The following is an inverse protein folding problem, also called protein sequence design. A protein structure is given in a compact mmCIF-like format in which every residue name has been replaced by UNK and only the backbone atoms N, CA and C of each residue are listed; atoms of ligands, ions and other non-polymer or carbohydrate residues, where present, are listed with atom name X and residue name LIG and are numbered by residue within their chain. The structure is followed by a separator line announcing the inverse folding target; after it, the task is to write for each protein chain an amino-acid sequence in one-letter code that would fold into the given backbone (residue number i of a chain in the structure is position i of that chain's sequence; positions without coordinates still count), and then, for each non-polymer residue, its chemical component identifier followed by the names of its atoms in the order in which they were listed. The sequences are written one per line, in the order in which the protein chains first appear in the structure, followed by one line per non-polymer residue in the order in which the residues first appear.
data_IF_394870640659
#
_entry.id   IF_394870640659
#
_cell.length_a   1.000
_cell.length_b   1.000
_cell.length_c   1.000
_cell.angle_alpha   90.00
_cell.angle_beta   90.00
_cell.angle_gamma   90.00
#
_symmetry.space_group_name_H-M   'P 1'
#
loop_
_entity.id
_entity.type
_entity.pdbx_description
1 polymer ?
#
# COMPACT_ATOMS: atom_id res chain seq x y z
N UNK A 1 31.32 193.60 -36.99
CA UNK A 1 32.54 193.98 -36.75
C UNK A 1 33.95 193.23 -36.09
N UNK A 2 34.50 191.78 -36.84
CA UNK A 2 35.71 191.71 -36.18
C UNK A 2 35.86 191.26 -34.44
N UNK A 3 36.35 190.03 -34.42
CA UNK A 3 37.48 189.87 -33.75
C UNK A 3 37.53 188.03 -33.12
N UNK A 4 39.03 187.59 -33.42
CA UNK A 4 39.12 186.65 -32.63
C UNK A 4 39.93 186.23 -30.85
N UNK A 5 39.39 185.08 -30.67
CA UNK A 5 40.81 184.73 -29.22
C UNK A 5 40.33 184.35 -28.26
N UNK A 6 40.77 183.17 -26.90
CA UNK A 6 41.39 182.04 -27.00
C UNK A 6 41.10 181.14 -26.07
N UNK A 7 41.66 179.56 -26.28
CA UNK A 7 41.31 178.73 -25.31
C UNK A 7 41.86 179.01 -23.85
N UNK A 8 41.32 178.27 -22.63
CA UNK A 8 42.03 178.10 -21.77
C UNK A 8 41.43 177.28 -20.74
N UNK A 9 42.64 175.91 -20.62
CA UNK A 9 42.77 175.07 -19.22
C UNK A 9 41.82 174.90 -18.49
N UNK A 10 40.77 175.69 -18.11
CA UNK A 10 39.91 175.00 -16.43
C UNK A 10 39.31 173.87 -16.78
N UNK A 11 38.17 173.26 -18.07
CA UNK A 11 37.87 172.06 -18.27
C UNK A 11 38.65 171.21 -17.88
N UNK A 12 39.99 171.00 -18.09
CA UNK A 12 40.60 169.62 -17.81
C UNK A 12 41.24 169.55 -16.48
N UNK A 13 40.96 170.65 -15.71
CA UNK A 13 41.71 170.52 -14.50
C UNK A 13 40.70 170.13 -13.40
N UNK A 14 39.41 170.17 -13.68
CA UNK A 14 37.89 169.46 -13.04
C UNK A 14 38.21 168.16 -13.58
N UNK A 15 38.41 167.55 -14.43
CA UNK A 15 38.33 166.06 -14.94
C UNK A 15 39.45 165.84 -14.20
N UNK A 16 40.40 165.86 -13.79
CA UNK A 16 41.48 165.24 -13.32
C UNK A 16 41.54 165.21 -11.83
N UNK A 17 40.77 166.13 -11.43
CA UNK A 17 40.75 166.32 -9.85
C UNK A 17 39.34 164.91 -9.66
N UNK A 18 38.37 164.64 -10.77
CA UNK A 18 37.45 163.63 -10.28
C UNK A 18 37.99 162.23 -10.75
N UNK A 19 39.30 162.30 -11.70
CA UNK A 19 39.46 160.92 -11.70
C UNK A 19 40.43 160.47 -10.72
N UNK A 20 40.88 161.48 -9.86
CA UNK A 20 41.94 160.77 -8.78
C UNK A 20 41.34 160.75 -7.55
N UNK A 21 40.00 161.86 -7.45
CA UNK A 21 39.22 160.78 -6.26
C UNK A 21 38.35 159.85 -6.04
N UNK A 22 38.21 159.52 -7.34
CA UNK A 22 36.90 158.33 -8.15
C UNK A 22 38.22 157.00 -7.45
N UNK A 23 39.56 156.89 -8.11
CA UNK A 23 41.08 156.00 -7.69
C UNK A 23 40.86 155.85 -6.44
N UNK A 24 40.68 157.04 -5.67
CA UNK A 24 41.21 156.85 -4.25
C UNK A 24 40.21 156.17 -3.11
N UNK A 25 38.70 156.11 -3.48
CA UNK A 25 37.37 155.20 -3.24
C UNK A 25 37.77 153.90 -3.03
N UNK A 26 37.85 153.84 -4.56
CA UNK A 26 38.46 152.19 -4.96
C UNK A 26 39.56 151.46 -4.75
N UNK A 27 40.59 151.92 -4.25
CA UNK A 27 41.56 151.49 -3.18
C UNK A 27 41.00 151.35 -1.86
N UNK A 28 40.32 152.30 -1.56
CA UNK A 28 40.16 152.33 -0.09
C UNK A 28 39.02 150.85 -0.06
N UNK A 29 37.90 150.63 -1.02
CA UNK A 29 37.12 149.80 -0.99
C UNK A 29 38.08 148.20 -1.26
N UNK A 30 38.88 148.52 -1.76
CA UNK A 30 39.98 147.22 -1.96
C UNK A 30 40.63 146.83 -0.73
N UNK A 31 41.23 147.63 -0.06
CA UNK A 31 42.01 147.50 1.33
C UNK A 31 40.75 146.60 2.37
N UNK A 32 39.30 147.54 2.61
CA UNK A 32 38.56 146.77 3.56
C UNK A 32 37.84 145.48 3.18
N UNK A 33 38.08 145.12 2.03
CA UNK A 33 37.70 143.94 1.11
C UNK A 33 38.55 142.78 1.64
N UNK A 34 40.04 143.14 1.59
CA UNK A 34 41.35 142.73 1.72
C UNK A 34 41.61 142.30 2.88
N UNK A 35 41.56 143.17 3.55
CA UNK A 35 41.34 143.38 5.55
C UNK A 35 40.50 142.59 5.81
N UNK A 36 39.03 142.02 5.49
CA UNK A 36 38.02 141.73 5.62
C UNK A 36 37.89 139.87 5.78
N UNK A 37 38.51 139.74 4.73
CA UNK A 37 38.96 138.28 4.03
C UNK A 37 40.46 137.72 4.52
N UNK A 38 41.22 138.86 5.05
CA UNK A 38 42.69 138.01 5.72
C UNK A 38 41.71 137.47 7.25
N UNK A 39 41.18 138.54 7.61
CA UNK A 39 40.68 138.55 9.27
C UNK A 39 39.49 137.20 9.59
N UNK A 40 38.88 136.89 8.45
CA UNK A 40 38.11 135.86 8.34
C UNK A 40 39.20 134.54 7.85
N UNK A 41 40.01 134.24 7.54
CA UNK A 41 40.58 133.20 6.90
C UNK A 41 41.19 133.13 8.27
N UNK A 42 41.94 133.94 9.53
CA UNK A 42 42.49 133.67 10.80
C UNK A 42 41.94 132.56 11.45
N UNK A 43 40.48 133.30 11.58
CA UNK A 43 39.69 132.46 12.75
C UNK A 43 39.15 131.53 12.08
N UNK A 44 38.88 131.15 10.81
CA UNK A 44 38.96 129.62 10.55
C UNK A 44 39.78 128.06 10.82
N UNK A 45 41.27 128.68 10.53
CA UNK A 45 42.51 127.97 10.74
C UNK A 45 42.06 127.61 12.30
N UNK A 46 42.03 128.64 13.28
CA UNK A 46 42.18 128.05 14.92
C UNK A 46 41.21 127.21 15.36
N UNK A 47 39.69 127.60 14.64
CA UNK A 47 38.98 126.42 14.97
C UNK A 47 38.76 125.12 14.43
N UNK A 48 40.14 124.97 13.20
CA UNK A 48 40.55 123.43 13.06
C UNK A 48 41.64 123.00 13.78
N UNK A 49 42.47 123.76 14.32
CA UNK A 49 43.33 123.35 15.21
C UNK A 49 42.77 122.64 16.71
N UNK A 50 42.09 123.62 16.82
CA UNK A 50 40.87 123.14 18.26
C UNK A 50 40.37 121.64 17.79
N UNK A 51 39.72 121.46 16.83
CA UNK A 51 38.85 119.87 16.59
C UNK A 51 40.00 118.94 16.66
N UNK A 52 41.37 119.58 16.07
CA UNK A 52 42.22 118.17 15.57
C UNK A 52 42.62 117.82 17.57
N UNK A 53 42.99 118.69 17.34
CA UNK A 53 43.51 118.60 18.72
C UNK A 53 42.32 117.52 19.89
N UNK A 54 41.09 117.48 20.23
CA UNK A 54 40.09 117.04 20.30
C UNK A 54 39.86 115.37 19.76
N UNK A 55 40.25 115.22 18.58
CA UNK A 55 40.22 113.91 17.83
C UNK A 55 41.59 113.44 18.37
N UNK A 56 42.75 114.02 18.32
CA UNK A 56 43.82 112.62 19.07
C UNK A 56 43.57 112.40 20.14
N UNK A 57 42.91 113.35 21.18
CA UNK A 57 42.78 112.71 22.66
C UNK A 57 41.58 111.93 22.65
N UNK A 58 40.90 111.99 21.46
CA UNK A 58 39.72 110.42 21.83
C UNK A 58 40.36 109.52 21.32
N UNK A 59 41.44 109.57 19.60
CA UNK A 59 41.52 108.39 19.38
C UNK A 59 43.03 107.89 20.45
N UNK A 60 43.45 108.31 20.80
CA UNK A 60 44.81 107.92 21.98
C UNK A 60 43.85 107.07 23.27
N UNK A 61 42.85 107.76 23.55
CA UNK A 61 41.78 106.77 24.29
C UNK A 61 41.16 105.46 23.99
N UNK A 62 41.00 105.15 22.58
CA UNK A 62 40.38 104.21 22.20
C UNK A 62 41.79 103.38 21.80
N UNK A 63 42.73 103.85 21.49
CA UNK A 63 43.83 103.08 21.54
C UNK A 63 44.34 102.28 23.07
N UNK A 64 43.92 103.37 23.75
CA UNK A 64 44.26 102.32 24.88
C UNK A 64 43.48 101.86 25.27
N UNK A 65 41.95 101.90 25.32
CA UNK A 65 40.87 101.11 25.62
C UNK A 65 41.06 99.91 24.40
N UNK A 66 41.49 99.94 23.35
CA UNK A 66 42.11 98.14 22.65
C UNK A 66 42.68 97.65 22.72
N UNK A 67 44.23 98.21 23.26
CA UNK A 67 45.09 97.56 23.94
C UNK A 67 44.96 96.87 25.44
N UNK A 68 44.18 97.52 26.36
CA UNK A 68 43.80 97.29 27.50
C UNK A 68 42.77 95.68 27.34
N UNK A 69 41.73 95.96 26.58
CA UNK A 69 41.08 94.38 25.55
C UNK A 69 41.84 93.68 25.32
N UNK A 70 42.41 93.94 24.56
CA UNK A 70 43.82 92.93 24.15
C UNK A 70 44.57 92.14 25.13
N UNK A 71 45.14 92.70 25.85
CA UNK A 71 46.25 92.39 26.44
C UNK A 71 44.77 91.49 27.97
N UNK A 72 43.71 92.00 27.94
CA UNK A 72 42.51 91.27 29.19
C UNK A 72 42.30 90.16 27.85
N UNK A 73 41.83 89.81 26.92
CA UNK A 73 41.84 88.56 25.62
C UNK A 73 43.12 87.57 25.70
N UNK A 74 44.27 88.33 25.37
CA UNK A 74 45.47 88.14 25.53
C UNK A 74 45.80 87.12 26.90
N UNK A 75 45.23 87.58 28.26
CA UNK A 75 45.51 86.96 29.66
C UNK A 75 44.59 85.97 29.97
N UNK A 76 43.05 86.00 29.33
CA UNK A 76 42.33 85.48 29.71
C UNK A 76 42.01 83.84 28.65
N UNK A 77 43.26 83.91 27.20
CA UNK A 77 43.69 83.34 26.51
C UNK A 77 44.65 82.11 26.65
N UNK A 78 45.38 83.12 27.56
CA UNK A 78 46.71 82.49 28.02
C UNK A 78 46.26 81.90 29.12
N UNK A 79 45.09 82.15 30.34
CA UNK A 79 44.50 81.68 31.45
C UNK A 79 43.68 80.70 30.73
N UNK A 80 43.44 80.10 29.69
CA UNK A 80 42.43 79.61 29.09
C UNK A 80 42.30 78.04 30.13
N UNK A 81 41.33 77.93 30.59
CA UNK A 81 40.83 77.40 32.31
C UNK A 81 41.96 75.82 32.32
N UNK A 82 43.21 75.64 32.74
CA UNK A 82 43.54 74.19 32.73
C UNK A 82 42.76 73.52 33.21
N UNK A 83 41.83 73.76 33.80
CA UNK A 83 40.92 72.29 34.25
C UNK A 83 39.84 71.78 33.06
N UNK A 84 39.40 72.95 32.40
CA UNK A 84 38.64 72.77 31.62
C UNK A 84 39.46 71.66 30.09
N UNK A 85 40.83 72.70 29.46
CA UNK A 85 41.44 71.61 28.83
C UNK A 85 41.39 69.79 29.24
N UNK A 86 41.74 69.82 30.58
CA UNK A 86 41.89 68.37 31.10
C UNK A 86 40.76 67.60 30.90
N UNK A 87 39.77 68.78 30.93
CA UNK A 87 38.20 67.60 30.80
C UNK A 87 38.00 67.54 29.74
N UNK A 88 38.14 68.44 28.40
CA UNK A 88 38.25 68.37 27.15
C UNK A 88 39.12 67.35 26.81
N UNK A 89 40.38 66.80 26.98
CA UNK A 89 40.79 65.51 27.11
C UNK A 89 40.66 64.17 27.36
N UNK A 90 40.14 64.40 28.65
CA UNK A 90 39.00 63.53 29.54
C UNK A 90 38.06 62.86 28.41
N UNK A 91 37.01 64.42 28.03
CA UNK A 91 35.70 63.59 26.81
C UNK A 91 36.02 62.88 25.78
N UNK A 92 37.47 63.47 25.37
CA UNK A 92 37.80 62.91 23.66
C UNK A 92 38.33 61.69 23.93
N UNK A 93 39.03 60.80 25.33
CA UNK A 93 39.76 59.68 25.81
C UNK A 93 38.37 59.01 25.94
N UNK A 94 36.66 59.46 26.60
CA UNK A 94 35.83 58.63 26.85
C UNK A 94 35.29 58.37 25.51
N UNK A 95 35.17 59.37 24.58
CA UNK A 95 34.33 59.37 23.64
C UNK A 95 34.88 58.36 22.54
N UNK A 96 36.35 58.26 22.85
CA UNK A 96 37.55 57.13 21.37
C UNK A 96 37.15 55.48 22.18
N UNK A 97 36.78 56.02 23.72
CA UNK A 97 36.67 54.39 24.27
C UNK A 97 35.55 53.93 23.66
N UNK A 98 34.13 54.99 24.33
CA UNK A 98 33.01 54.29 23.79
C UNK A 98 32.61 54.44 22.26
N UNK A 99 33.41 54.71 20.97
CA UNK A 99 33.00 54.18 19.39
C UNK A 99 33.68 52.80 19.62
N UNK A 100 35.16 52.62 20.40
CA UNK A 100 35.73 51.78 20.34
C UNK A 100 35.08 50.45 20.03
N UNK A 101 34.54 50.55 21.64
CA UNK A 101 33.12 49.42 22.27
C UNK A 101 31.97 49.85 21.62
N UNK A 102 31.78 50.33 20.77
CA UNK A 102 30.47 50.40 19.88
C UNK A 102 30.64 49.43 18.68
N UNK A 103 31.67 49.59 17.65
CA UNK A 103 32.56 48.89 17.17
C UNK A 103 32.72 47.82 17.18
N UNK A 104 33.09 47.38 18.33
CA UNK A 104 33.55 45.70 18.83
C UNK A 104 32.11 44.99 18.95
N UNK A 105 30.82 46.00 20.06
CA UNK A 105 29.90 45.32 19.87
C UNK A 105 28.70 45.53 19.10
N UNK A 106 29.26 46.42 17.84
CA UNK A 106 28.29 45.90 16.44
C UNK A 106 29.53 44.57 15.61
N UNK A 107 30.32 44.31 15.68
CA UNK A 107 31.23 43.99 15.34
C UNK A 107 30.93 42.25 15.57
N UNK A 108 30.95 41.91 16.97
CA UNK A 108 30.25 41.24 17.68
C UNK A 108 29.04 40.84 17.42
N UNK A 109 27.66 41.05 17.49
CA UNK A 109 26.49 41.47 17.28
C UNK A 109 26.40 40.87 15.96
N UNK A 110 27.14 41.13 14.50
CA UNK A 110 26.90 40.59 13.25
C UNK A 110 27.52 39.68 13.25
N UNK A 111 28.58 39.21 14.37
CA UNK A 111 29.22 37.67 14.03
C UNK A 111 28.19 36.56 14.41
N UNK A 112 27.46 37.06 15.76
CA UNK A 112 26.19 36.14 16.36
C UNK A 112 24.92 36.15 15.36
N UNK A 113 24.87 37.21 14.87
CA UNK A 113 23.90 37.23 14.10
C UNK A 113 24.45 36.04 12.57
N UNK A 114 25.27 36.09 12.36
CA UNK A 114 25.70 35.61 10.75
C UNK A 114 25.79 34.01 11.64
N UNK A 115 26.47 33.17 12.75
CA UNK A 115 26.37 32.47 13.02
C UNK A 115 24.83 31.83 13.51
N UNK A 116 24.13 32.96 14.26
CA UNK A 116 22.59 32.07 14.10
C UNK A 116 21.84 31.68 12.85
N UNK A 117 22.07 32.52 12.08
CA UNK A 117 20.99 32.36 10.46
C UNK A 117 21.74 30.82 10.26
N UNK A 118 23.13 31.17 10.25
CA UNK A 118 23.57 29.57 9.19
C UNK A 118 23.32 28.47 10.47
N UNK A 119 22.99 28.24 11.44
CA UNK A 119 22.77 27.35 12.74
C UNK A 119 20.89 27.22 12.29
N UNK A 120 19.95 28.29 11.60
CA UNK A 120 18.85 28.21 12.08
C UNK A 120 19.15 27.50 10.48
N UNK A 121 19.63 27.54 9.20
CA UNK A 121 19.60 26.72 8.06
C UNK A 121 20.07 25.44 8.06
N UNK A 122 20.83 25.24 8.93
CA UNK A 122 21.17 23.88 9.29
C UNK A 122 20.15 22.59 10.09
N UNK A 123 19.18 23.58 10.67
CA UNK A 123 17.97 23.08 11.43
C UNK A 123 17.33 23.13 10.05
N UNK A 124 16.86 23.62 9.46
CA UNK A 124 15.78 23.81 8.68
C UNK A 124 16.02 23.00 7.70
N UNK A 125 17.35 22.45 6.93
CA UNK A 125 17.67 21.71 6.28
C UNK A 125 17.50 20.02 6.85
N UNK A 126 17.84 19.82 7.89
CA UNK A 126 17.71 18.84 8.96
C UNK A 126 16.30 18.31 8.89
N UNK A 127 15.57 19.54 9.30
CA UNK A 127 14.12 19.08 9.75
C UNK A 127 13.19 18.86 8.50
N UNK A 128 13.62 19.41 6.92
CA UNK A 128 13.22 18.72 5.80
C UNK A 128 13.61 17.47 5.21
N UNK A 129 15.07 17.18 5.74
CA UNK A 129 15.68 15.80 5.37
C UNK A 129 14.76 15.10 6.34
N UNK A 130 14.42 14.72 7.33
CA UNK A 130 13.77 13.94 8.43
C UNK A 130 12.16 13.93 8.05
N UNK A 131 11.48 15.33 7.71
CA UNK A 131 10.29 15.30 7.25
C UNK A 131 9.87 14.45 5.79
N UNK A 132 10.92 14.90 5.12
CA UNK A 132 11.30 13.78 3.90
C UNK A 132 11.47 11.76 3.90
N UNK A 133 12.11 11.74 5.01
CA UNK A 133 12.33 10.43 5.47
C UNK A 133 11.52 10.01 6.13
N UNK A 134 10.46 10.83 6.57
CA UNK A 134 9.41 10.21 7.81
C UNK A 134 8.01 9.68 6.74
N UNK A 135 8.53 10.09 5.78
CA UNK A 135 6.97 10.46 3.94
C UNK A 135 7.41 8.95 3.44
N UNK A 136 8.41 9.05 3.58
CA UNK A 136 9.26 7.38 2.89
C UNK A 136 8.89 6.30 3.57
N UNK A 137 9.10 6.46 4.90
CA UNK A 137 8.37 4.92 5.79
C UNK A 137 7.67 4.92 5.56
N UNK A 138 6.38 6.18 6.16
CA UNK A 138 5.34 6.00 5.87
C UNK A 138 4.43 5.01 5.00
N UNK A 139 4.73 5.67 3.82
CA UNK A 139 4.95 4.99 2.59
C UNK A 139 5.66 3.06 2.38
N UNK A 140 6.76 3.00 3.30
CA UNK A 140 6.97 2.19 3.16
C UNK A 140 6.08 1.17 4.09
N UNK A 141 5.78 1.34 5.59
CA UNK A 141 4.94 0.94 6.09
C UNK A 141 3.57 0.58 5.62
N UNK A 142 2.73 1.57 4.63
CA UNK A 142 1.98 1.01 3.83
C UNK A 142 1.63 -0.06 3.17
N UNK A 143 2.65 0.16 2.26
CA UNK A 143 2.86 -1.34 1.39
C UNK A 143 3.09 -2.78 2.10
N UNK A 144 4.46 -2.64 3.35
CA UNK A 144 3.97 -3.66 4.36
C UNK A 144 3.00 -4.54 4.87
N UNK A 145 2.09 -3.56 5.32
CA UNK A 145 0.40 -3.62 5.41
C UNK A 145 -0.34 -3.96 4.95
N UNK A 146 -0.35 -3.78 3.53
CA UNK A 146 -0.69 -4.27 2.17
C UNK A 146 -0.87 -5.18 1.95
N UNK A 147 0.85 -5.72 1.87
CA UNK A 147 1.63 -7.40 1.29
C UNK A 147 1.29 -8.09 3.03
N UNK A 148 1.09 -7.61 3.66
CA UNK A 148 0.64 -8.57 5.09
C UNK A 148 -0.67 -9.26 4.87
N UNK A 149 -2.04 -8.00 4.52
CA UNK A 149 -2.93 -8.34 3.85
C UNK A 149 -3.50 -9.48 3.20
N UNK A 150 -2.30 -9.18 1.62
CA UNK A 150 -2.35 -10.13 0.46
C UNK A 150 -2.25 -11.55 1.05
N UNK A 151 -1.03 -11.54 2.08
CA UNK A 151 -0.47 -12.99 2.61
C UNK A 151 -1.38 -13.50 3.56
N UNK A 152 -2.33 -12.94 4.64
CA UNK A 152 -3.83 -13.38 4.93
C UNK A 152 -4.50 -13.71 3.97
N UNK A 153 -4.98 -13.65 3.26
CA UNK A 153 -5.80 -13.70 2.45
C UNK A 153 -5.18 -14.75 1.72
N UNK A 154 -3.97 -14.87 1.48
CA UNK A 154 -3.64 -16.36 0.45
C UNK A 154 -3.35 -17.64 1.44
N UNK A 155 -2.60 -16.97 2.77
CA UNK A 155 -3.21 -18.46 3.48
C UNK A 155 -4.57 -18.64 3.79
N UNK A 156 -5.13 -17.64 3.99
CA UNK A 156 -6.92 -18.49 3.95
C UNK A 156 -7.31 -18.84 2.66
N UNK A 157 -7.10 -18.75 1.95
CA UNK A 157 -7.63 -19.71 0.84
C UNK A 157 -6.87 -20.49 0.44
N UNK A 158 -5.28 -21.23 0.85
CA UNK A 158 -5.06 -22.07 0.88
C UNK A 158 -5.13 -23.09 2.08
N UNK A 159 -5.61 -22.40 3.11
CA UNK A 159 -6.48 -23.20 4.13
C UNK A 159 -7.92 -23.79 3.83
N UNK A 160 -8.78 -23.28 2.79
CA UNK A 160 -9.77 -23.49 2.23
C UNK A 160 -9.55 -24.81 1.03
N UNK A 161 -8.65 -24.78 0.68
CA UNK A 161 -8.30 -25.83 -0.40
C UNK A 161 -7.28 -26.87 0.24
N UNK A 162 -6.99 -26.59 1.21
CA UNK A 162 -6.29 -27.84 2.19
C UNK A 162 -7.91 -28.39 2.69
N UNK A 163 -8.44 -28.23 3.24
CA UNK A 163 -9.60 -28.33 4.13
C UNK A 163 -10.61 -29.56 3.08
N UNK A 164 -10.63 -28.87 1.77
CA UNK A 164 -11.53 -29.66 0.38
C UNK A 164 -10.73 -30.39 0.02
N UNK A 165 -10.01 -30.44 0.27
CA UNK A 165 -8.71 -31.83 -0.34
C UNK A 165 -8.75 -32.70 0.48
N UNK A 166 -8.70 -32.81 2.01
CA UNK A 166 -9.13 -33.85 2.90
C UNK A 166 -10.20 -34.13 2.80
N UNK A 167 -11.49 -33.46 2.59
CA UNK A 167 -12.91 -33.92 2.24
C UNK A 167 -12.59 -34.87 1.47
N UNK A 168 -12.05 -34.64 -0.23
CA UNK A 168 -11.51 -35.59 -1.40
C UNK A 168 -11.19 -36.60 -0.70
N UNK A 169 -9.95 -36.82 0.02
CA UNK A 169 -9.18 -37.85 0.16
C UNK A 169 -9.99 -38.85 1.35
N UNK A 170 -10.99 -38.19 2.14
CA UNK A 170 -12.10 -39.28 2.88
C UNK A 170 -13.32 -39.44 2.38
N UNK A 171 -14.09 -39.03 1.26
CA UNK A 171 -14.43 -39.22 0.35
C UNK A 171 -13.64 -40.61 -0.35
N UNK A 172 -12.57 -40.51 -1.34
CA UNK A 172 -12.17 -42.20 -1.66
C UNK A 172 -11.64 -42.64 -0.92
N UNK A 173 -10.85 -42.86 0.17
CA UNK A 173 -11.49 -43.75 1.23
C UNK A 173 -12.06 -44.49 1.48
N UNK A 174 -13.42 -44.01 1.89
CA UNK A 174 -15.06 -44.50 2.20
C UNK A 174 -15.27 -45.44 0.63
N UNK A 175 -14.69 -44.46 -0.82
CA UNK A 175 -15.09 -45.13 -2.13
C UNK A 175 -14.56 -46.90 -2.31
N UNK A 176 -13.35 -46.12 -1.84
CA UNK A 176 -12.37 -47.62 -1.56
C UNK A 176 -12.59 -48.79 -0.89
N UNK A 177 -13.14 -48.05 0.25
CA UNK A 177 -13.51 -49.73 1.43
C UNK A 177 -15.01 -50.33 0.76
N UNK A 178 -15.91 -49.30 0.09
CA UNK A 178 -16.99 -50.10 -0.62
C UNK A 178 -16.73 -51.14 -1.84
N UNK A 179 -15.58 -50.15 -3.00
CA UNK A 179 -15.20 -50.74 -3.81
C UNK A 179 -14.38 -52.64 -3.10
N UNK A 180 -13.78 -52.16 -2.29
CA UNK A 180 -13.26 -53.89 -1.39
C UNK A 180 -14.18 -54.66 -1.27
N UNK A 181 -14.82 -53.89 -0.35
CA UNK A 181 -16.33 -55.14 0.20
C UNK A 181 -17.12 -55.96 -1.51
N UNK A 182 -17.16 -54.63 -1.90
CA UNK A 182 -17.84 -55.38 -3.50
C UNK A 182 -16.83 -56.69 -3.94
N UNK A 183 -15.58 -56.44 -3.93
CA UNK A 183 -14.65 -57.31 -4.80
C UNK A 183 -14.57 -58.47 -4.51
N UNK A 184 -14.94 -58.70 -2.56
CA UNK A 184 -14.65 -60.01 -2.07
C UNK A 184 -16.29 -60.52 -2.04
N UNK A 185 -17.41 -59.77 -2.05
CA UNK A 185 -18.61 -60.51 -2.07
C UNK A 185 -18.73 -60.97 -3.61
N UNK A 186 -17.79 -60.63 -4.40
CA UNK A 186 -18.13 -60.52 -6.31
C UNK A 186 -17.23 -62.17 -5.93
N UNK A 187 -15.88 -61.89 -5.36
CA UNK A 187 -14.65 -62.81 -5.12
C UNK A 187 -15.81 -64.37 -4.74
N UNK A 188 -16.14 -64.23 -3.65
CA UNK A 188 -17.47 -65.07 -2.74
C UNK A 188 -18.06 -66.01 -3.70
N UNK A 189 -18.97 -65.53 -4.24
CA UNK A 189 -20.33 -65.59 -5.21
C UNK A 189 -19.54 -66.17 -6.56
N UNK A 190 -18.52 -65.72 -7.22
CA UNK A 190 -18.08 -66.75 -8.41
C UNK A 190 -17.07 -67.94 -7.78
N UNK A 191 -16.89 -68.40 -6.45
CA UNK A 191 -16.15 -69.47 -5.48
C UNK A 191 -17.01 -70.17 -5.58
N UNK A 192 -18.32 -69.89 -5.15
CA UNK A 192 -19.60 -70.47 -5.06
C UNK A 192 -20.30 -71.19 -6.70
N UNK A 193 -20.29 -70.67 -7.72
CA UNK A 193 -20.77 -70.35 -8.47
C UNK A 193 -20.06 -71.58 -9.19
N UNK A 194 -18.83 -71.60 -9.20
CA UNK A 194 -17.33 -72.52 -9.60
C UNK A 194 -17.65 -73.84 -9.37
N UNK A 195 -17.78 -73.68 -7.79
CA UNK A 195 -17.90 -75.48 -6.99
C UNK A 195 -19.44 -76.19 -7.24
N UNK A 196 -20.28 -74.99 -7.64
CA UNK A 196 -21.80 -75.67 -8.49
C UNK A 196 -21.79 -76.48 -9.36
N UNK A 197 -20.98 -75.50 -10.61
CA UNK A 197 -20.53 -75.67 -11.73
C UNK A 197 -19.79 -76.87 -11.94
N UNK A 198 -18.60 -77.15 -11.18
CA UNK A 198 -18.24 -78.57 -10.98
C UNK A 198 -18.61 -79.44 -10.50
N UNK A 199 -19.50 -79.65 -9.72
CA UNK A 199 -20.20 -80.49 -9.04
C UNK A 199 -21.43 -80.98 -10.14
N UNK A 200 -22.14 -79.90 -10.77
CA UNK A 200 -23.21 -80.32 -11.89
C UNK A 200 -22.25 -80.79 -13.33
N UNK A 201 -21.18 -81.07 -13.63
CA UNK A 201 -20.19 -81.33 -14.25
C UNK A 201 -19.94 -82.66 -14.30
N UNK A 202 -20.04 -82.91 -12.91
CA UNK A 202 -19.01 -83.84 -12.40
C UNK A 202 -20.43 -85.27 -12.50
N UNK A 203 -21.57 -84.35 -12.18
CA UNK A 203 -23.11 -85.44 -12.06
C UNK A 203 -23.43 -85.49 -13.09
N UNK A 204 -23.11 -84.83 -14.46
CA UNK A 204 -23.59 -84.84 -16.08
C UNK A 204 -22.80 -86.07 -15.89
N UNK A 205 -21.75 -85.97 -15.95
CA UNK A 205 -20.71 -87.21 -16.70
C UNK A 205 -20.59 -88.75 -16.10
N UNK A 206 -21.27 -88.65 -14.79
CA UNK A 206 -21.30 -90.01 -13.98
C UNK A 206 -22.64 -90.77 -14.88
N UNK A 207 -23.64 -89.60 -15.14
CA UNK A 207 -25.26 -90.14 -15.78
C UNK A 207 -24.80 -90.57 -17.00
N UNK A 208 -23.92 -90.13 -17.82
CA UNK A 208 -23.46 -90.18 -19.40
C UNK A 208 -22.53 -91.54 -19.37
N UNK A 209 -21.81 -91.21 -18.19
CA UNK A 209 -21.04 -93.16 -18.55
C UNK A 209 -21.81 -93.99 -17.66
N UNK A 210 -23.24 -93.77 -16.93
CA UNK A 210 -24.04 -94.76 -16.62
C UNK A 210 -25.16 -95.21 -17.72
N UNK A 211 -25.02 -94.07 -18.58
CA UNK A 211 -25.91 -94.63 -20.21
C UNK A 211 -25.09 -95.47 -20.75
N UNK A 212 -23.56 -95.35 -20.73
CA UNK A 212 -22.93 -95.61 -22.00
C UNK A 212 -22.67 -97.18 -21.59
N UNK A 213 -22.63 -97.47 -20.07
CA UNK A 213 -22.10 -98.68 -20.06
C UNK A 213 -23.71 -99.79 -19.94
N UNK A 214 -25.06 -98.88 -19.42
CA UNK A 214 -25.80 -99.60 -19.53
C UNK A 214 -26.66 -100.35 -21.11
N UNK A 215 -26.15 -99.40 -22.16
CA UNK A 215 -26.42 -99.63 -23.26
C UNK A 215 -25.50 -100.87 -24.04
N UNK A 216 -23.97 -100.67 -23.31
CA UNK A 216 -23.68 -101.38 -23.80
C UNK A 216 -23.54 -102.97 -22.83
N UNK A 217 -24.22 -103.27 -22.22
CA UNK A 217 -24.75 -104.33 -21.01
C UNK A 217 -25.97 -104.96 -22.04
N UNK A 218 -26.71 -103.82 -22.49
CA UNK A 218 -27.87 -104.61 -23.37
C UNK A 218 -27.62 -105.00 -24.59
N UNK A 219 -26.06 -104.56 -25.26
CA UNK A 219 -25.75 -104.89 -26.52
C UNK A 219 -25.10 -106.41 -26.24
N UNK A 220 -24.73 -106.25 -25.40
CA UNK A 220 -23.59 -107.87 -25.24
C UNK A 220 -24.55 -109.09 -24.59
N UNK A 221 -25.67 -108.52 -24.07
CA UNK A 221 -26.94 -109.25 -24.26
C UNK A 221 -27.43 -109.90 -25.52
N UNK A 222 -27.66 -108.86 -26.38
CA UNK A 222 -28.45 -109.28 -27.03
C UNK A 222 -27.33 -110.00 -28.47
N UNK A 223 -26.22 -110.05 -28.42
CA UNK A 223 -24.89 -110.70 -28.44
C UNK A 223 -24.70 -112.19 -28.18
N UNK A 224 -25.38 -112.15 -27.46
CA UNK A 224 -25.35 -113.52 -26.56
C UNK A 224 -23.92 -113.69 -25.51
N UNK A 225 -23.22 -112.44 -24.93
CA UNK A 225 -22.37 -112.48 -24.19
C UNK A 225 -23.25 -111.71 -22.81
N UNK A 226 -23.48 -113.25 -21.84
CA UNK A 226 -23.75 -112.76 -20.39
C UNK A 226 -22.70 -112.79 -19.40
N UNK A 227 -21.27 -112.81 -19.75
CA UNK A 227 -20.69 -112.67 -18.84
C UNK A 227 -20.25 -111.18 -19.22
N UNK A 228 -20.17 -110.81 -20.13
CA UNK A 228 -19.51 -108.76 -20.71
C UNK A 228 -20.90 -108.21 -20.16
N UNK A 229 -22.06 -108.70 -20.47
CA UNK A 229 -23.07 -107.79 -19.79
C UNK A 229 -23.49 -108.29 -18.55
N UNK A 230 -22.95 -109.00 -17.67
CA UNK A 230 -23.08 -109.12 -16.03
C UNK A 230 -21.77 -107.99 -15.72
N UNK A 231 -20.64 -108.28 -15.96
CA UNK A 231 -19.75 -106.92 -16.01
C UNK A 231 -20.16 -106.01 -16.20
N UNK A 232 -21.02 -105.60 -17.29
CA UNK A 232 -21.31 -103.96 -17.59
C UNK A 232 -22.22 -103.59 -16.52
N UNK A 233 -23.35 -104.70 -16.16
CA UNK A 233 -24.02 -104.13 -14.89
C UNK A 233 -23.44 -104.07 -13.85
N UNK A 234 -22.80 -104.50 -13.23
CA UNK A 234 -21.88 -104.52 -11.81
C UNK A 234 -20.96 -103.17 -12.11
N UNK A 235 -20.59 -102.42 -13.09
CA UNK A 235 -20.41 -101.57 -13.31
C UNK A 235 -21.19 -100.23 -13.25
N UNK A 236 -22.56 -100.71 -13.79
CA UNK A 236 -23.36 -99.79 -13.92
C UNK A 236 -23.92 -99.66 -12.25
N UNK A 237 -24.53 -100.87 -11.35
CA UNK A 237 -24.68 -100.55 -10.50
C UNK A 237 -23.56 -99.56 -9.18
N UNK A 238 -22.03 -99.84 -9.68
CA UNK A 238 -20.85 -99.02 -8.84
C UNK A 238 -21.37 -97.67 -9.31
N UNK A 239 -21.67 -97.04 -9.95
CA UNK A 239 -21.95 -95.42 -11.17
C UNK A 239 -23.00 -95.26 -10.33
N UNK A 240 -24.27 -96.11 -10.55
CA UNK A 240 -25.16 -95.98 -9.43
C UNK A 240 -25.49 -95.50 -7.90
N UNK A 241 -24.81 -95.63 -7.51
CA UNK A 241 -24.24 -95.39 -5.91
C UNK A 241 -23.70 -94.39 -5.71
N UNK A 242 -23.07 -94.31 -6.83
CA UNK A 242 -22.33 -92.78 -6.85
C UNK A 242 -22.80 -91.63 -7.11
N UNK A 243 -23.99 -91.17 -7.65
CA UNK A 243 -24.74 -90.01 -8.04
C UNK A 243 -25.92 -89.95 -6.96
N UNK A 244 -25.12 -89.12 -6.71
CA UNK A 244 -25.80 -88.16 -5.63
C UNK A 244 -27.52 -87.33 -6.21
N UNK A 245 -28.48 -86.78 -5.30
CA UNK A 245 -29.47 -86.61 -6.17
C UNK A 245 -30.51 -85.99 -4.63
N UNK A 246 -30.77 -84.44 -5.35
CA UNK A 246 -31.77 -84.05 -3.75
C UNK A 246 -32.32 -84.80 -3.09
N UNK A 247 -32.61 -85.39 -2.12
CA UNK A 247 -33.51 -86.41 -1.60
C UNK A 247 -35.08 -85.78 -2.00
N UNK A 248 -36.21 -86.80 -1.61
CA UNK A 248 -37.64 -86.59 -1.81
C UNK A 248 -38.06 -85.80 -3.61
N UNK A 249 -36.85 -85.32 -4.10
CA UNK A 249 -37.38 -85.09 -5.59
C UNK A 249 -37.62 -86.53 -6.45
N UNK A 250 -38.15 -86.27 -7.81
CA UNK A 250 -38.66 -87.35 -8.51
C UNK A 250 -37.12 -87.61 -9.09
N UNK A 251 -36.44 -86.99 -9.17
CA UNK A 251 -35.04 -88.01 -9.64
C UNK A 251 -34.61 -88.85 -8.40
N UNK A 252 -34.83 -88.28 -7.18
CA UNK A 252 -34.71 -89.45 -6.06
C UNK A 252 -35.18 -90.99 -6.52
N UNK A 253 -36.05 -90.59 -6.73
CA UNK A 253 -37.43 -91.70 -6.94
C UNK A 253 -36.76 -92.61 -8.29
N UNK A 254 -36.22 -91.52 -9.48
CA UNK A 254 -36.10 -92.90 -10.58
C UNK A 254 -34.73 -93.04 -10.27
N UNK A 255 -33.90 -92.69 -9.52
CA UNK A 255 -32.77 -93.24 -9.37
C UNK A 255 -32.87 -94.12 -8.13
N UNK A 256 -33.71 -94.49 -7.51
CA UNK A 256 -34.32 -95.79 -6.80
C UNK A 256 -34.78 -96.93 -7.52
N UNK A 257 -35.07 -96.15 -8.15
CA UNK A 257 -36.01 -97.57 -9.23
C UNK A 257 -35.18 -97.86 -10.11
N UNK A 258 -34.16 -97.16 -11.02
CA UNK A 258 -33.05 -97.83 -11.92
C UNK A 258 -31.94 -98.37 -10.94
N UNK A 259 -31.54 -97.93 -10.09
CA UNK A 259 -31.05 -98.78 -8.67
C UNK A 259 -31.47 -99.93 -7.98
N UNK A 260 -32.78 -100.05 -8.09
CA UNK A 260 -33.80 -101.38 -7.70
C UNK A 260 -33.75 -102.58 -9.48
N UNK A 261 -34.03 -102.16 -10.11
CA UNK A 261 -33.90 -102.73 -11.56
C UNK A 261 -32.77 -103.56 -12.02
N UNK A 262 -31.35 -102.61 -11.72
CA UNK A 262 -30.12 -102.92 -12.03
C UNK A 262 -29.92 -104.21 -10.95
N UNK A 263 -30.12 -104.33 -9.58
CA UNK A 263 -29.86 -105.50 -8.64
C UNK A 263 -30.94 -106.43 -9.03
N UNK A 264 -31.95 -106.23 -9.26
CA UNK A 264 -32.83 -107.12 -10.25
C UNK A 264 -31.88 -107.79 -11.44
N UNK A 265 -31.72 -107.22 -12.19
CA UNK A 265 -30.94 -107.49 -13.96
C UNK A 265 -29.77 -108.42 -13.07
N UNK A 266 -28.79 -108.24 -11.81
CA UNK A 266 -27.64 -108.54 -11.83
C UNK A 266 -27.74 -109.93 -11.17
N UNK A 267 -28.91 -110.19 -10.12
CA UNK A 267 -29.58 -111.89 -9.77
C UNK A 267 -30.25 -112.62 -11.03
N UNK A 268 -30.64 -112.12 -11.96
CA UNK A 268 -31.59 -112.44 -12.87
C UNK A 268 -30.23 -113.25 -14.13
N UNK A 269 -29.59 -112.97 -14.09
CA UNK A 269 -28.50 -113.76 -15.09
C UNK A 269 -28.33 -115.23 -15.08
N UNK A 270 -28.22 -115.91 -13.22
CA UNK A 270 -28.03 -117.27 -13.43
C UNK A 270 -29.19 -117.79 -13.57
N UNK A 271 -30.43 -117.36 -13.56
CA UNK A 271 -31.52 -117.93 -13.73
C UNK A 271 -32.74 -117.44 -15.06
N UNK A 272 -32.89 -116.32 -15.45
CA UNK A 272 -33.90 -115.97 -16.07
C UNK A 272 -33.21 -115.12 -16.95
N UNK A 273 -32.43 -115.22 -18.41
CA UNK A 273 -31.82 -113.99 -18.92
C UNK A 273 -33.18 -113.30 -19.69
N UNK A 274 -33.94 -113.43 -20.41
CA UNK A 274 -34.95 -112.50 -20.61
C UNK A 274 -35.33 -111.62 -19.92
N UNK A 275 -35.93 -112.19 -18.62
CA UNK A 275 -36.40 -110.87 -17.31
C UNK A 275 -34.76 -110.00 -17.24
N UNK A 276 -34.30 -110.34 -17.66
CA UNK A 276 -33.10 -109.62 -17.41
C UNK A 276 -32.70 -108.19 -18.57
N UNK A 277 -33.17 -108.81 -19.16
CA UNK A 277 -33.10 -107.77 -20.69
C UNK A 277 -34.26 -106.86 -20.51
N UNK A 278 -35.39 -107.78 -19.70
CA UNK A 278 -36.62 -106.67 -19.54
C UNK A 278 -36.39 -105.96 -18.18
N UNK A 279 -35.45 -106.28 -17.29
CA UNK A 279 -34.98 -105.54 -16.43
C UNK A 279 -33.90 -104.28 -16.92
N UNK A 280 -33.04 -104.72 -17.43
CA UNK A 280 -32.19 -103.44 -18.30
C UNK A 280 -33.16 -102.57 -18.65
N UNK A 281 -33.97 -102.42 -19.76
CA UNK A 281 -34.67 -102.04 -20.51
C UNK A 281 -35.97 -101.25 -19.68
N UNK A 282 -36.32 -101.81 -18.71
CA UNK A 282 -36.58 -100.62 -17.63
C UNK A 282 -35.86 -99.38 -17.05
N UNK A 283 -34.19 -100.34 -16.63
CA UNK A 283 -33.34 -99.49 -16.31
C UNK A 283 -32.74 -98.26 -17.20
N UNK A 284 -32.74 -98.51 -18.44
CA UNK A 284 -32.83 -97.58 -19.02
C UNK A 284 -33.37 -96.50 -19.57
N UNK A 285 -35.06 -96.67 -19.27
CA UNK A 285 -35.84 -95.71 -19.33
C UNK A 285 -36.02 -94.60 -18.07
N UNK A 286 -35.63 -95.27 -17.01
CA UNK A 286 -35.30 -94.39 -15.82
C UNK A 286 -34.02 -93.74 -15.65
N UNK A 287 -33.11 -94.29 -16.39
CA UNK A 287 -32.52 -93.27 -16.34
C UNK A 287 -32.40 -92.47 -17.73
N UNK A 288 -33.25 -92.34 -18.58
CA UNK A 288 -33.89 -91.33 -19.26
C UNK A 288 -34.06 -90.50 -18.79
N UNK A 289 -35.24 -90.30 -17.56
CA UNK A 289 -36.00 -89.67 -16.84
C UNK A 289 -35.02 -88.80 -16.04
N UNK A 290 -33.79 -89.40 -15.48
CA UNK A 290 -32.72 -88.64 -15.16
C UNK A 290 -32.13 -88.39 -15.59
N UNK A 291 -31.77 -87.94 -17.19
CA UNK A 291 -30.99 -87.43 -17.89
C UNK A 291 -32.18 -86.02 -18.50
N UNK A 292 -33.07 -86.29 -18.52
CA UNK A 292 -34.32 -85.25 -18.74
C UNK A 292 -34.48 -84.16 -18.00
N UNK A 293 -34.54 -84.75 -16.30
CA UNK A 293 -34.19 -83.62 -15.45
C UNK A 293 -33.53 -82.57 -15.40
N UNK A 294 -33.71 -81.28 -15.51
CA UNK A 294 -32.90 -80.27 -15.60
C UNK A 294 -31.52 -80.27 -14.00
N UNK A 295 -30.63 -79.99 -13.92
CA UNK A 295 -29.59 -79.81 -12.84
C UNK A 295 -30.19 -79.26 -11.82
N UNK A 296 -31.39 -78.33 -11.97
CA UNK A 296 -31.30 -77.02 -11.30
C UNK A 296 -32.83 -77.00 -11.00
N UNK A 297 -32.87 -77.49 -9.54
CA UNK A 297 -34.28 -77.27 -8.54
C UNK A 297 -33.26 -76.68 -7.25
N UNK A 298 -32.04 -76.12 -7.44
CA UNK A 298 -31.49 -75.21 -6.37
C UNK A 298 -32.88 -73.94 -6.76
N UNK A 299 -34.01 -74.40 -5.52
CA UNK A 299 -34.34 -73.08 -5.02
C UNK A 299 -33.55 -72.12 -4.30
N UNK A 300 -32.92 -70.73 -5.04
CA UNK A 300 -32.88 -69.52 -4.42
C UNK A 300 -33.37 -69.03 -3.51
N UNK A 301 -33.26 -69.49 -1.95
CA UNK A 301 -33.81 -69.24 -0.84
C UNK A 301 -33.77 -67.34 -1.22
N UNK A 302 -34.88 -66.87 -1.81
CA UNK A 302 -34.96 -65.38 -1.93
C UNK A 302 -34.66 -65.19 -0.29
N UNK A 303 -33.66 -64.24 0.18
CA UNK A 303 -33.37 -63.50 1.45
C UNK A 303 -34.52 -62.55 1.40
N UNK A 304 -35.83 -63.11 2.04
CA UNK A 304 -36.55 -61.80 2.15
C UNK A 304 -36.09 -60.43 3.44
N UNK A 305 -35.72 -59.30 2.67
CA UNK A 305 -35.13 -58.34 3.59
C UNK A 305 -36.22 -57.94 4.69
N UNK A 306 -35.52 -58.66 6.24
CA UNK A 306 -36.78 -58.29 6.94
C UNK A 306 -36.21 -56.99 6.63
N UNK A 307 -37.50 -56.26 7.38
CA UNK A 307 -37.60 -54.95 7.22
C UNK A 307 -37.27 -54.42 8.52
N UNK A 308 -35.66 -54.24 9.12
CA UNK A 308 -35.42 -54.06 10.52
C UNK A 308 -36.16 -52.33 10.62
N UNK A 309 -37.01 -52.01 11.31
CA UNK A 309 -37.37 -51.27 12.67
C UNK A 309 -36.15 -50.32 12.63
N UNK A 310 -36.38 -48.44 11.60
CA UNK A 310 -35.75 -47.14 12.17
C UNK A 310 -36.70 -47.02 13.59
N UNK A 311 -35.73 -47.22 14.71
CA UNK A 311 -36.37 -46.85 15.96
C UNK A 311 -36.19 -44.96 15.66
N UNK A 312 -37.43 -44.18 16.08
CA UNK A 312 -37.38 -43.31 15.82
C UNK A 312 -36.98 -42.32 17.08
N UNK A 313 -35.61 -42.04 16.86
CA UNK A 313 -35.08 -40.77 17.78
C UNK A 313 -35.79 -39.65 17.28
N UNK A 314 -36.83 -39.11 17.74
CA UNK A 314 -37.94 -37.45 17.57
C UNK A 314 -36.54 -37.07 18.14
N UNK A 315 -36.10 -35.75 17.28
CA UNK A 315 -35.64 -34.88 17.63
C UNK A 315 -35.87 -33.55 16.63
N UNK A 316 -36.93 -32.35 16.77
CA UNK A 316 -37.27 -31.42 16.19
C UNK A 316 -36.57 -30.79 15.74
N UNK A 317 -36.30 -30.55 15.22
CA UNK A 317 -35.70 -28.79 14.56
C UNK A 317 -36.29 -28.60 13.25
N UNK A 318 -36.46 -27.67 12.96
CA UNK A 318 -37.26 -26.27 12.52
C UNK A 318 -36.63 -26.51 10.71
N UNK A 319 -37.68 -26.17 9.49
CA UNK A 319 -37.00 -25.44 8.84
C UNK A 319 -36.20 -24.09 8.84
N UNK A 320 -35.85 -24.16 8.81
CA UNK A 320 -34.94 -22.62 8.40
C UNK A 320 -35.06 -21.89 6.45
N UNK A 321 -36.08 -22.12 6.10
CA UNK A 321 -35.88 -21.36 5.39
C UNK A 321 -34.78 -20.60 4.25
N UNK A 322 -34.29 -20.82 3.05
CA UNK A 322 -33.88 -20.44 2.40
C UNK A 322 -34.05 -19.09 1.95
N UNK A 323 -32.95 -17.91 2.41
CA UNK A 323 -33.45 -16.63 2.01
C UNK A 323 -33.21 -16.40 0.30
N UNK A 324 -34.05 -16.40 -0.02
CA UNK A 324 -33.73 -15.49 -1.51
C UNK A 324 -32.61 -14.44 -1.71
N UNK A 325 -32.00 -14.15 -2.69
CA UNK A 325 -31.49 -13.07 -3.22
C UNK A 325 -31.70 -11.64 -2.83
N UNK A 326 -30.96 -11.00 -2.46
CA UNK A 326 -31.72 -9.46 -2.32
C UNK A 326 -31.48 -8.73 -3.77
N UNK A 327 -32.54 -8.63 -4.42
CA UNK A 327 -32.73 -7.53 -4.98
C UNK A 327 -32.39 -5.83 -4.84
N UNK A 328 -30.79 -5.83 -5.13
CA UNK A 328 -30.93 -4.20 -5.47
C UNK A 328 -31.61 -3.16 -5.60
N UNK A 329 -32.24 -2.04 -5.02
CA UNK A 329 -33.29 -1.42 -5.17
C UNK A 329 -32.11 0.08 -6.20
N UNK A 330 -33.02 -0.20 -7.90
CA UNK A 330 -32.94 1.00 -8.44
C UNK A 330 -33.02 2.63 -7.42
N UNK A 331 -31.84 3.18 -7.78
CA UNK A 331 -32.08 4.72 -7.28
C UNK A 331 -33.37 5.47 -8.26
N UNK A 332 -34.72 6.07 -7.18
CA UNK A 332 -35.34 7.16 -8.09
C UNK A 332 -35.34 8.26 -8.37
N UNK A 333 -35.66 8.58 -9.51
CA UNK A 333 -34.81 10.04 -9.97
C UNK A 333 -35.82 11.28 -9.60
N UNK A 334 -34.90 12.18 -9.34
CA UNK A 334 -35.10 13.43 -8.41
C UNK A 334 -35.85 14.36 -9.65
N UNK A 335 -36.96 14.78 -9.53
CA UNK A 335 -37.13 16.25 -10.79
C UNK A 335 -37.16 17.20 -10.16
N UNK A 336 -35.94 17.79 -11.32
CA UNK A 336 -35.64 19.58 -11.49
C UNK A 336 -37.33 19.94 -11.79
N UNK A 337 -37.87 21.15 -11.29
CA UNK A 337 -36.77 22.09 -11.04
C UNK A 337 -36.94 23.30 -9.92
#
# INVERSE_FOLDING_TARGET
MTSNQPRSAGRRLWWILRTTLLIFIIVALVAIVLGGLGYGGYLGVREIQRSVNSLAVRIDANEHNLNSLRDLVDAEIEKGNPEQQVLIIQLQNELAALQTRLETVQAAQSQETAVQTEQFSTVEANLDAAVTQNSVLADELGDVRAALVALQSDLNDSGVRLNNLEGDVDQLRLQLGTLDEMLTDLTAETAVARSSSAVDLEHSLTLLQLWGVLTNARLALADGDEVEAETAVSQAILLSDNLTVTPDSPAAAALQRLQTRLALAADGFATNVPMVAQDLAAASQELTLLLSVPATDEILDEATPTPTEADTGTATVAPTATAAPEETPLPSPTPTP
#
